data_IF_636466017241
#
_entry.id   IF_636466017241
#
_cell.length_a   1.000
_cell.length_b   1.000
_cell.length_c   1.000
_cell.angle_alpha   90.00
_cell.angle_beta   90.00
_cell.angle_gamma   90.00
#
_symmetry.space_group_name_H-M   'P 1'
#
loop_
_entity.id
_entity.type
_entity.pdbx_description
1 polymer ?
#
# COMPACT_ATOMS: atom_id res chain seq x y z
N UNK A 1 -20.87 30.81 29.05
CA UNK A 1 -20.53 29.89 27.46
C UNK A 1 -20.03 28.63 27.74
N UNK A 2 -21.09 27.60 27.34
CA UNK A 2 -21.48 27.23 26.37
C UNK A 2 -20.44 26.01 25.36
N UNK A 3 -21.06 25.29 25.41
CA UNK A 3 -20.21 23.81 24.72
C UNK A 3 -19.56 23.72 23.32
N UNK A 4 -18.71 23.33 22.91
CA UNK A 4 -17.97 23.24 21.60
C UNK A 4 -17.53 21.59 21.26
N UNK A 5 -18.46 21.10 20.61
CA UNK A 5 -18.37 19.72 20.12
C UNK A 5 -16.55 19.46 18.96
N UNK A 6 -16.14 18.38 19.73
CA UNK A 6 -16.38 17.15 18.79
C UNK A 6 -15.90 17.95 16.99
N UNK A 7 -14.30 17.81 16.56
CA UNK A 7 -14.49 16.89 15.11
C UNK A 7 -13.01 15.99 15.53
N UNK A 8 -13.31 15.06 14.51
CA UNK A 8 -12.04 14.40 13.15
C UNK A 8 -11.34 13.45 14.10
N UNK A 9 -10.76 12.24 13.87
CA UNK A 9 -11.33 11.97 12.93
C UNK A 9 -9.88 10.27 12.73
N UNK A 10 -10.10 9.59 12.32
CA UNK A 10 -8.72 8.60 11.88
C UNK A 10 -7.61 8.28 13.23
N UNK A 11 -8.04 6.65 13.40
CA UNK A 11 -7.34 5.64 12.64
C UNK A 11 -8.31 4.56 12.92
N UNK A 12 -9.60 4.12 11.85
CA UNK A 12 -10.03 2.91 12.13
C UNK A 12 -8.76 2.04 11.16
N UNK A 13 -8.11 0.82 11.80
CA UNK A 13 -6.99 0.48 11.36
C UNK A 13 -7.53 -0.93 10.23
N UNK A 14 -6.99 -0.37 9.37
CA UNK A 14 -6.81 -1.30 8.28
C UNK A 14 -6.23 -2.50 8.04
N UNK A 15 -7.10 -3.27 9.18
CA UNK A 15 -6.83 -4.87 8.90
C UNK A 15 -7.71 -5.14 8.14
N UNK A 16 -7.53 -6.28 6.95
CA UNK A 16 -8.05 -6.79 6.13
C UNK A 16 -8.67 -7.87 6.70
N UNK A 17 -10.03 -7.54 7.28
CA UNK A 17 -11.05 -8.20 7.66
C UNK A 17 -11.70 -8.69 6.59
N UNK A 18 -11.68 -10.11 6.02
CA UNK A 18 -12.79 -10.23 4.85
C UNK A 18 -14.19 -10.14 5.05
N UNK A 19 -14.44 -8.43 4.83
CA UNK A 19 -15.65 -7.84 5.04
C UNK A 19 -16.86 -8.56 4.27
N UNK A 20 -17.11 -9.32 5.15
CA UNK A 20 -18.25 -9.96 4.93
C UNK A 20 -19.76 -9.57 5.15
N UNK A 21 -20.48 -9.36 4.29
CA UNK A 21 -21.46 -8.43 4.65
C UNK A 21 -22.71 -9.54 4.54
N UNK A 22 -23.93 -8.61 4.98
CA UNK A 22 -25.06 -9.25 5.04
C UNK A 22 -25.70 -9.19 4.24
N UNK A 23 -27.03 -10.59 3.88
CA UNK A 23 -28.00 -10.25 2.41
C UNK A 23 -28.57 -8.82 1.94
N UNK A 24 -28.58 -7.74 2.98
CA UNK A 24 -29.17 -6.61 3.12
C UNK A 24 -28.20 -5.34 2.50
N UNK A 25 -26.75 -5.55 3.11
CA UNK A 25 -25.93 -4.71 2.49
C UNK A 25 -25.82 -5.15 1.10
N UNK A 26 -25.06 -6.91 0.78
CA UNK A 26 -25.14 -7.04 -0.49
C UNK A 26 -26.13 -6.36 -1.41
N UNK A 27 -27.36 -6.60 -1.34
CA UNK A 27 -28.48 -6.84 -1.87
C UNK A 27 -28.26 -4.89 -2.55
N UNK A 28 -27.69 -4.16 -1.28
CA UNK A 28 -27.67 -2.59 -1.52
C UNK A 28 -26.91 -2.51 -2.37
N UNK A 29 -25.36 -2.83 -2.44
CA UNK A 29 -24.37 -2.69 -3.17
C UNK A 29 -24.66 -3.43 -4.54
N UNK A 30 -25.65 -4.40 -4.33
CA UNK A 30 -25.95 -4.17 -6.16
C UNK A 30 -26.94 -3.64 -7.00
N UNK A 31 -27.58 -2.83 -6.22
CA UNK A 31 -29.14 -1.88 -6.04
C UNK A 31 -29.91 -3.14 -6.61
N UNK A 32 -30.16 -4.43 -5.91
CA UNK A 32 -31.20 -5.17 -6.38
C UNK A 32 -32.17 -5.21 -4.64
N UNK A 33 -33.15 -6.22 -4.58
CA UNK A 33 -33.72 -6.83 -3.63
C UNK A 33 -32.93 -8.00 -3.10
N UNK A 34 -33.36 -8.12 -1.64
CA UNK A 34 -32.45 -9.05 -1.25
C UNK A 34 -33.38 -10.53 -1.70
N UNK A 35 -34.39 -10.47 -2.03
CA UNK A 35 -35.50 -11.74 -2.50
C UNK A 35 -34.49 -12.06 -4.00
N UNK A 36 -34.14 -11.36 -4.75
CA UNK A 36 -33.32 -11.49 -6.09
C UNK A 36 -31.87 -11.99 -6.12
N UNK A 37 -31.19 -10.83 -4.65
CA UNK A 37 -30.21 -11.98 -3.80
C UNK A 37 -30.00 -13.15 -3.78
N UNK A 38 -31.05 -13.30 -3.06
CA UNK A 38 -31.17 -14.59 -2.86
C UNK A 38 -31.64 -15.75 -3.99
N UNK A 39 -32.25 -15.63 -4.89
CA UNK A 39 -32.42 -16.38 -6.39
C UNK A 39 -30.90 -16.57 -6.71
N UNK A 40 -30.52 -15.61 -6.96
CA UNK A 40 -29.29 -15.82 -7.75
C UNK A 40 -27.63 -16.44 -6.91
N UNK A 41 -28.10 -16.52 -5.82
CA UNK A 41 -26.63 -17.08 -4.42
C UNK A 41 -27.51 -18.65 -4.97
N UNK A 42 -28.70 -19.05 -5.07
CA UNK A 42 -29.48 -20.25 -5.26
C UNK A 42 -28.95 -20.95 -6.69
N UNK A 43 -28.69 -19.94 -7.66
CA UNK A 43 -28.48 -20.05 -8.76
C UNK A 43 -26.68 -21.01 -9.01
N UNK A 44 -26.09 -20.14 -8.09
CA UNK A 44 -24.52 -20.30 -7.90
C UNK A 44 -24.12 -21.32 -6.98
N UNK A 45 -25.10 -21.72 -5.86
CA UNK A 45 -25.03 -22.99 -5.42
C UNK A 45 -25.26 -23.92 -6.30
N UNK A 46 -26.76 -24.05 -6.74
CA UNK A 46 -26.96 -25.23 -7.47
C UNK A 46 -25.99 -25.80 -8.53
N UNK A 47 -25.44 -24.76 -9.43
CA UNK A 47 -24.92 -24.81 -10.53
C UNK A 47 -22.86 -24.90 -10.06
N UNK A 48 -22.51 -24.85 -9.20
CA UNK A 48 -21.45 -25.23 -8.02
C UNK A 48 -21.71 -26.72 -8.25
N UNK A 49 -23.17 -27.01 -7.12
CA UNK A 49 -23.36 -28.16 -6.55
C UNK A 49 -22.72 -27.83 -5.40
N UNK A 50 -22.15 -26.72 -4.75
CA UNK A 50 -22.40 -26.34 -3.60
C UNK A 50 -23.03 -25.33 -2.86
N UNK A 51 -23.69 -26.24 -1.97
CA UNK A 51 -25.07 -25.77 -1.20
C UNK A 51 -24.56 -24.89 -0.33
N UNK A 52 -22.77 -24.91 0.55
CA UNK A 52 -22.44 -23.88 1.13
C UNK A 52 -21.22 -23.38 0.61
N UNK A 53 -21.79 -23.06 -0.67
CA UNK A 53 -20.85 -21.96 -1.78
C UNK A 53 -20.51 -20.55 -0.85
N UNK A 54 -21.94 -20.07 -0.08
CA UNK A 54 -21.37 -18.68 0.38
C UNK A 54 -21.38 -19.16 2.20
N UNK A 55 -20.31 -18.46 2.37
CA UNK A 55 -20.26 -18.19 4.02
C UNK A 55 -21.62 -18.35 4.84
N UNK A 56 -22.00 -18.89 6.22
CA UNK A 56 -23.16 -18.33 7.07
C UNK A 56 -22.52 -17.84 7.98
N UNK A 57 -23.73 -17.27 8.91
CA UNK A 57 -23.87 -16.50 9.73
C UNK A 57 -24.15 -18.00 11.22
N UNK A 58 -24.48 -17.91 12.38
CA UNK A 58 -25.18 -19.01 13.38
C UNK A 58 -26.35 -19.01 13.06
N UNK A 59 -26.59 -17.97 12.42
CA UNK A 59 -28.30 -17.92 12.11
C UNK A 59 -29.06 -18.30 10.68
N UNK A 60 -27.82 -18.99 9.86
CA UNK A 60 -27.83 -19.66 8.80
C UNK A 60 -27.92 -18.63 7.71
N UNK A 61 -27.84 -17.33 8.01
CA UNK A 61 -27.56 -16.20 6.61
C UNK A 61 -26.79 -16.39 5.64
N UNK A 62 -26.73 -16.30 4.51
CA UNK A 62 -26.10 -16.33 3.45
C UNK A 62 -24.96 -14.84 4.16
N UNK A 63 -23.49 -14.64 4.00
CA UNK A 63 -22.42 -13.87 4.31
C UNK A 63 -21.72 -13.67 2.79
N UNK A 64 -22.29 -12.71 2.54
CA UNK A 64 -21.14 -12.41 0.82
C UNK A 64 -19.69 -11.09 0.91
N UNK A 65 -18.86 -11.93 0.30
CA UNK A 65 -17.46 -11.00 0.45
C UNK A 65 -17.45 -9.87 -1.08
N UNK A 66 -16.64 -8.92 -1.23
CA UNK A 66 -16.49 -8.12 -2.27
C UNK A 66 -16.46 -9.00 -3.19
N UNK A 67 -16.08 -9.89 -3.48
CA UNK A 67 -15.71 -10.70 -4.97
C UNK A 67 -16.88 -10.85 -4.96
N UNK A 68 -17.63 -11.35 -4.49
CA UNK A 68 -19.09 -12.25 -4.82
C UNK A 68 -20.02 -11.25 -5.44
N UNK A 69 -20.08 -10.11 -5.15
CA UNK A 69 -20.70 -8.57 -5.38
C UNK A 69 -20.45 -8.53 -6.79
N UNK A 70 -19.12 -8.50 -7.19
CA UNK A 70 -18.37 -8.34 -8.67
C UNK A 70 -19.29 -9.51 -9.64
N UNK A 71 -18.45 -10.60 -8.84
CA UNK A 71 -18.90 -11.86 -9.73
C UNK A 71 -20.57 -11.81 -10.17
N UNK A 72 -21.59 -11.48 -8.83
CA UNK A 72 -22.84 -11.06 -9.39
C UNK A 72 -23.12 -10.12 -10.60
N UNK A 73 -22.64 -9.03 -10.10
CA UNK A 73 -22.30 -7.92 -11.48
C UNK A 73 -22.16 -8.40 -12.93
N UNK A 74 -20.91 -9.05 -13.00
CA UNK A 74 -20.91 -10.70 -14.04
C UNK A 74 -21.59 -10.94 -14.74
N UNK A 75 -22.33 -11.95 -13.85
CA UNK A 75 -23.06 -12.82 -13.71
C UNK A 75 -24.41 -12.15 -14.44
N UNK A 76 -25.02 -11.21 -13.62
CA UNK A 76 -26.37 -10.40 -14.62
C UNK A 76 -25.36 -9.79 -16.14
N UNK A 77 -24.72 -8.94 -16.01
CA UNK A 77 -23.98 -8.46 -17.11
C UNK A 77 -23.75 -9.75 -18.71
N UNK A 78 -23.53 -10.95 -18.27
CA UNK A 78 -23.07 -12.30 -19.02
C UNK A 78 -25.02 -12.69 -19.70
N UNK A 79 -26.02 -12.56 -18.40
CA UNK A 79 -26.85 -13.19 -18.61
C UNK A 79 -27.75 -12.41 -19.88
N UNK A 80 -27.67 -11.12 -19.98
CA UNK A 80 -28.05 -10.06 -20.95
C UNK A 80 -27.71 -10.38 -22.51
N UNK A 81 -26.40 -11.30 -22.82
CA UNK A 81 -26.17 -11.91 -23.73
C UNK A 81 -27.30 -12.12 -24.66
N UNK A 82 -27.21 -12.64 -25.88
CA UNK A 82 -27.40 -13.75 -26.85
C UNK A 82 -27.61 -14.81 -26.53
N UNK A 83 -28.82 -15.32 -26.29
CA UNK A 83 -28.80 -16.98 -25.47
C UNK A 83 -28.02 -17.28 -24.71
N UNK A 84 -27.72 -16.58 -23.43
CA UNK A 84 -27.60 -16.79 -22.19
C UNK A 84 -28.46 -16.56 -21.34
N UNK A 85 -28.43 -17.01 -20.38
CA UNK A 85 -29.46 -17.02 -19.15
C UNK A 85 -28.65 -16.84 -17.89
N UNK A 86 -29.01 -16.80 -16.73
CA UNK A 86 -28.50 -16.73 -15.76
C UNK A 86 -27.54 -17.67 -15.21
N UNK A 87 -28.44 -19.16 -15.30
CA UNK A 87 -27.34 -20.76 -14.77
C UNK A 87 -26.24 -20.47 -15.90
N UNK A 88 -26.75 -20.44 -17.00
CA UNK A 88 -25.10 -20.39 -18.18
C UNK A 88 -24.40 -19.38 -17.91
N UNK A 89 -24.81 -18.22 -16.96
CA UNK A 89 -22.95 -16.92 -17.25
C UNK A 89 -23.13 -17.41 -15.70
N UNK A 90 -23.70 -18.40 -14.67
CA UNK A 90 -23.13 -18.46 -13.28
C UNK A 90 -22.27 -19.64 -13.79
N UNK A 91 -22.12 -20.93 -14.33
CA UNK A 91 -21.20 -21.77 -15.20
C UNK A 91 -20.50 -21.30 -15.41
N UNK A 92 -20.16 -20.08 -16.09
CA UNK A 92 -19.39 -19.46 -16.54
C UNK A 92 -18.22 -19.06 -15.27
N UNK A 93 -18.99 -18.56 -14.78
CA UNK A 93 -18.15 -17.17 -13.73
C UNK A 93 -17.66 -18.15 -12.37
N UNK A 94 -18.95 -19.21 -12.09
CA UNK A 94 -18.60 -19.79 -11.26
C UNK A 94 -18.36 -21.48 -11.07
N UNK A 95 -16.96 -21.76 -11.72
CA UNK A 95 -16.80 -23.17 -12.41
C UNK A 95 -16.68 -23.94 -11.36
N UNK A 96 -17.54 -25.27 -10.79
CA UNK A 96 -17.89 -26.02 -10.05
C UNK A 96 -16.37 -26.55 -10.02
N UNK A 97 -16.41 -27.17 -8.67
CA UNK A 97 -14.87 -28.03 -8.26
C UNK A 97 -15.42 -29.26 -9.04
N UNK A 98 -14.49 -29.55 -9.83
CA UNK A 98 -14.28 -30.53 -10.40
C UNK A 98 -14.67 -31.54 -9.56
N UNK A 99 -15.94 -32.60 -9.76
CA UNK A 99 -16.96 -33.65 -9.16
C UNK A 99 -15.65 -34.63 -9.85
N UNK A 100 -14.86 -35.25 -9.05
CA UNK A 100 -13.86 -36.46 -9.29
C UNK A 100 -15.00 -37.70 -9.71
N UNK A 101 -15.05 -37.78 -10.72
CA UNK A 101 -15.90 -39.22 -11.42
C UNK A 101 -16.74 -38.67 -12.59
N UNK A 102 -16.56 -39.19 -13.46
CA UNK A 102 -17.46 -39.88 -14.42
C UNK A 102 -16.93 -39.51 -16.51
N UNK A 103 -16.27 -40.09 -17.24
CA UNK A 103 -15.85 -40.35 -18.46
C UNK A 103 -16.93 -39.78 -19.37
N UNK A 104 -15.97 -39.00 -19.71
CA UNK A 104 -16.32 -39.02 -22.05
C UNK A 104 -14.90 -38.03 -22.35
N UNK A 105 -14.29 -39.17 -23.67
CA UNK A 105 -13.13 -39.13 -24.27
C UNK A 105 -11.88 -39.16 -23.95
N UNK A 106 -10.90 -39.94 -23.92
CA UNK A 106 -9.62 -40.54 -23.91
C UNK A 106 -8.72 -39.97 -25.15
N UNK A 107 -9.31 -38.41 -25.95
CA UNK A 107 -8.48 -38.03 -26.76
C UNK A 107 -8.40 -36.82 -26.83
N UNK A 108 -8.97 -36.15 -25.68
CA UNK A 108 -9.13 -35.17 -25.69
C UNK A 108 -8.31 -34.46 -23.92
N UNK A 109 -8.06 -35.64 -23.17
CA UNK A 109 -7.17 -35.43 -21.92
C UNK A 109 -5.90 -35.62 -22.54
N UNK A 110 -5.39 -36.46 -23.28
CA UNK A 110 -3.93 -36.11 -23.58
C UNK A 110 -3.79 -34.47 -23.98
N UNK A 111 -4.16 -33.69 -24.86
CA UNK A 111 -4.50 -32.60 -25.37
C UNK A 111 -4.51 -31.24 -24.30
N UNK A 112 -5.30 -31.85 -23.41
CA UNK A 112 -5.36 -30.73 -22.50
C UNK A 112 -4.43 -30.57 -21.39
N UNK A 113 -3.95 -32.17 -20.83
CA UNK A 113 -2.55 -32.14 -20.31
C UNK A 113 -1.54 -31.99 -20.62
N UNK A 114 -1.26 -31.37 -22.03
CA UNK A 114 0.18 -31.17 -22.17
C UNK A 114 -0.13 -29.64 -22.69
N UNK A 115 -1.45 -29.34 -22.65
CA UNK A 115 -1.50 -27.46 -22.81
C UNK A 115 -1.83 -27.52 -21.20
N UNK A 116 -1.61 -28.03 -20.52
CA UNK A 116 -1.84 -27.48 -18.71
C UNK A 116 -0.28 -27.11 -18.75
N UNK A 117 0.68 -28.77 -19.00
CA UNK A 117 1.73 -28.86 -18.86
C UNK A 117 3.13 -27.71 -19.24
N UNK A 118 2.23 -26.90 -20.64
CA UNK A 118 3.31 -26.32 -21.03
C UNK A 118 2.86 -24.71 -20.61
N UNK A 119 1.91 -24.53 -19.60
CA UNK A 119 1.20 -23.79 -18.97
C UNK A 119 1.73 -23.39 -18.15
N UNK A 120 1.74 -24.43 -17.19
CA UNK A 120 2.78 -24.72 -16.04
C UNK A 120 4.33 -24.15 -15.91
N UNK A 121 4.76 -25.03 -16.94
CA UNK A 121 5.90 -23.98 -17.43
C UNK A 121 6.30 -22.77 -17.89
N UNK A 122 5.34 -22.62 -18.26
CA UNK A 122 5.35 -21.32 -18.15
C UNK A 122 5.60 -20.18 -17.41
N UNK A 123 4.52 -20.55 -16.48
CA UNK A 123 4.44 -20.07 -15.05
C UNK A 123 5.18 -20.30 -14.33
N UNK A 124 5.71 -21.08 -14.49
CA UNK A 124 7.12 -21.51 -13.57
C UNK A 124 8.67 -20.68 -13.88
N UNK A 125 8.47 -20.18 -15.35
CA UNK A 125 9.54 -19.82 -15.48
C UNK A 125 9.31 -17.77 -16.01
N UNK A 126 8.25 -17.31 -15.68
CA UNK A 126 7.71 -16.36 -15.17
C UNK A 126 7.74 -16.43 -13.91
N UNK A 127 7.63 -17.30 -13.07
CA UNK A 127 7.78 -16.70 -11.53
C UNK A 127 9.25 -16.60 -11.35
N UNK A 128 10.03 -17.79 -11.85
CA UNK A 128 11.88 -17.78 -11.60
C UNK A 128 12.19 -16.16 -12.73
N UNK A 129 11.71 -15.66 -13.65
CA UNK A 129 12.33 -14.46 -14.40
C UNK A 129 11.38 -13.32 -12.87
N UNK A 130 10.68 -13.06 -12.14
CA UNK A 130 9.64 -12.26 -11.30
C UNK A 130 10.71 -12.18 -10.19
N UNK A 131 11.25 -13.59 -9.48
CA UNK A 131 12.20 -14.08 -8.41
C UNK A 131 13.37 -13.35 -8.91
N UNK A 132 14.27 -13.25 -9.91
CA UNK A 132 15.07 -12.59 -10.19
C UNK A 132 15.27 -11.33 -10.14
N UNK A 133 14.28 -10.32 -10.90
CA UNK A 133 13.83 -9.33 -10.76
C UNK A 133 13.82 -8.45 -9.25
N UNK A 134 12.94 -9.68 -8.38
CA UNK A 134 12.52 -9.14 -6.94
C UNK A 134 13.99 -9.04 -6.59
N UNK A 135 15.29 -9.80 -6.55
CA UNK A 135 16.67 -10.04 -6.34
C UNK A 135 17.16 -8.78 -6.30
N UNK A 136 17.16 -8.53 -8.04
CA UNK A 136 17.84 -7.29 -8.42
C UNK A 136 17.25 -5.50 -7.99
N UNK A 137 16.03 -6.01 -7.53
CA UNK A 137 15.39 -4.66 -6.74
C UNK A 137 16.09 -4.37 -5.62
N UNK A 138 15.62 -5.54 -5.05
CA UNK A 138 16.36 -5.61 -3.28
C UNK A 138 17.33 -5.39 -3.30
N UNK A 139 18.90 -5.33 -4.36
CA UNK A 139 19.73 -5.30 -4.58
C UNK A 139 20.42 -3.85 -4.39
N UNK A 140 18.96 -3.09 -5.31
CA UNK A 140 19.23 -1.90 -5.70
C UNK A 140 19.06 -0.81 -4.58
N UNK A 141 17.59 -1.44 -3.95
CA UNK A 141 17.45 -1.11 -2.80
C UNK A 141 18.38 -0.51 -1.88
N UNK A 142 19.27 -1.60 -1.50
CA UNK A 142 19.99 -1.85 -0.23
C UNK A 142 21.49 -0.97 -1.29
N UNK A 143 21.45 -0.79 -1.70
CA UNK A 143 22.98 0.56 -2.52
C UNK A 143 22.34 1.85 -2.57
N UNK A 144 20.81 2.23 -2.58
CA UNK A 144 20.41 3.48 -2.73
C UNK A 144 20.42 3.28 -1.10
N UNK A 145 20.23 2.58 -0.23
CA UNK A 145 20.13 3.10 1.35
C UNK A 145 21.31 3.33 1.73
N UNK A 146 22.06 2.38 1.21
CA UNK A 146 24.11 3.10 1.85
C UNK A 146 24.40 4.37 1.41
N UNK A 147 24.01 4.85 0.10
CA UNK A 147 24.34 6.04 -1.07
C UNK A 147 23.75 6.90 0.23
N UNK A 148 22.13 7.09 0.17
CA UNK A 148 21.65 7.89 1.42
C UNK A 148 22.39 8.09 2.60
N UNK A 149 22.72 7.14 3.11
CA UNK A 149 23.22 6.71 4.54
C UNK A 149 24.64 7.30 4.52
N UNK A 150 25.49 7.45 3.58
CA UNK A 150 27.01 8.49 2.92
C UNK A 150 26.54 9.81 2.71
N UNK A 151 25.43 10.00 1.91
CA UNK A 151 25.09 11.22 1.46
C UNK A 151 24.61 12.07 3.18
N UNK A 152 23.75 11.43 3.53
CA UNK A 152 23.20 12.01 5.55
C UNK A 152 24.66 12.39 5.87
N UNK A 153 25.87 11.45 6.22
CA UNK A 153 27.24 11.79 6.83
C UNK A 153 27.73 12.79 6.30
N UNK A 154 27.97 13.18 5.07
CA UNK A 154 28.87 13.80 4.46
C UNK A 154 28.02 15.42 4.45
N UNK A 155 26.12 15.49 4.67
CA UNK A 155 26.07 16.27 5.07
C UNK A 155 26.29 17.36 6.22
N UNK A 156 26.00 15.83 7.09
CA UNK A 156 26.27 16.49 8.11
C UNK A 156 27.47 16.99 9.22
N UNK A 157 28.85 16.22 7.94
CA UNK A 157 30.07 16.85 8.31
C UNK A 157 30.40 18.49 8.18
N UNK A 158 29.74 18.16 6.61
CA UNK A 158 30.06 20.10 5.61
C UNK A 158 29.35 20.49 6.67
N UNK A 159 28.16 20.31 7.77
CA UNK A 159 27.31 21.55 8.02
C UNK A 159 28.13 21.48 9.38
N UNK A 160 29.25 20.63 10.54
CA UNK A 160 29.68 21.07 10.63
C UNK A 160 30.71 21.51 10.54
N UNK A 161 31.87 21.38 9.64
CA UNK A 161 32.63 22.33 8.79
C UNK A 161 32.28 24.15 8.86
N UNK A 162 31.36 23.66 7.95
CA UNK A 162 30.68 25.46 8.65
C UNK A 162 30.27 25.76 9.36
N UNK A 163 29.94 25.56 10.47
CA UNK A 163 29.64 25.89 11.93
C UNK A 163 30.81 26.21 12.44
N UNK A 164 32.15 24.99 12.41
CA UNK A 164 33.42 25.72 12.60
C UNK A 164 34.38 27.14 12.38
N UNK A 165 33.89 26.75 10.92
CA UNK A 165 34.40 28.23 10.06
C UNK A 165 33.92 29.26 10.11
N UNK A 166 32.46 29.20 10.80
CA UNK A 166 31.88 30.45 11.27
C UNK A 166 32.46 31.10 12.69
N UNK A 167 32.31 29.60 13.60
CA UNK A 167 32.69 29.56 14.76
C UNK A 167 34.51 30.43 15.12
N UNK A 168 35.15 30.11 14.30
CA UNK A 168 36.82 30.52 13.98
C UNK A 168 36.80 31.78 13.48
N UNK A 169 35.79 32.02 12.56
CA UNK A 169 35.93 33.56 12.08
C UNK A 169 35.34 34.54 12.65
N UNK A 170 34.38 34.59 13.92
CA UNK A 170 34.03 35.06 14.75
C UNK A 170 35.21 35.54 15.57
N UNK A 171 35.38 34.33 16.54
CA UNK A 171 36.69 34.24 17.41
C UNK A 171 37.78 35.47 16.85
N UNK A 172 38.45 35.03 15.72
CA UNK A 172 39.07 35.74 15.23
C UNK A 172 38.95 37.17 15.24
N UNK A 173 38.16 37.68 14.63
CA UNK A 173 36.93 39.05 14.75
C UNK A 173 37.06 39.85 16.24
N UNK A 174 36.83 38.76 16.77
CA UNK A 174 36.60 39.71 18.32
C UNK A 174 38.47 39.57 19.00
N UNK A 175 39.10 38.55 18.96
CA UNK A 175 40.78 38.66 18.93
C UNK A 175 41.42 39.77 18.09
N UNK A 176 40.82 40.05 17.22
CA UNK A 176 41.47 41.45 16.45
C UNK A 176 40.80 42.49 16.90
N UNK A 177 39.61 42.71 17.34
CA UNK A 177 39.09 43.86 17.89
C UNK A 177 39.67 44.53 19.23
N UNK A 178 39.43 42.78 20.31
CA UNK A 178 40.27 43.19 21.57
C UNK A 178 42.02 44.02 21.15
N UNK A 179 42.65 43.53 20.00
CA UNK A 179 43.93 43.98 20.08
C UNK A 179 43.72 45.25 19.68
N UNK A 180 43.43 45.50 18.56
CA UNK A 180 42.86 47.09 18.46
C UNK A 180 42.48 48.12 19.34
N UNK A 181 41.53 47.54 20.25
CA UNK A 181 41.33 48.43 21.32
C UNK A 181 41.90 48.32 21.96
N UNK A 182 43.07 47.69 22.69
CA UNK A 182 44.09 47.58 23.34
C UNK A 182 44.98 48.50 23.02
N UNK A 183 45.59 48.69 22.02
CA UNK A 183 46.51 49.37 21.09
C UNK A 183 45.65 50.56 21.17
N UNK A 184 44.73 51.61 20.72
CA UNK A 184 44.16 52.58 21.03
C UNK A 184 44.28 53.11 22.43
N UNK A 185 43.78 52.34 23.55
CA UNK A 185 43.79 52.47 24.76
C UNK A 185 45.34 52.92 25.33
N UNK A 186 46.72 51.77 24.82
CA UNK A 186 47.96 52.11 25.09
C UNK A 186 48.37 53.97 24.56
N UNK A 187 47.70 53.77 23.41
CA UNK A 187 48.62 55.20 22.82
C UNK A 187 47.44 56.68 23.52
N UNK A 188 46.33 56.32 24.10
CA UNK A 188 45.23 57.59 24.39
C UNK A 188 46.20 57.45 26.30
N UNK A 189 46.91 56.76 26.32
CA UNK A 189 47.29 56.66 28.09
C UNK A 189 48.33 57.53 27.89
N UNK A 190 49.32 57.32 26.93
CA UNK A 190 50.56 58.18 26.83
C UNK A 190 50.35 59.90 26.56
N UNK A 191 48.79 60.04 25.71
CA UNK A 191 48.66 61.34 25.51
C UNK A 191 47.42 62.28 27.50
N UNK A 192 48.45 63.06 27.99
CA UNK A 192 48.14 64.10 28.70
C UNK A 192 47.13 64.39 29.23
N UNK A 193 46.36 63.07 29.90
CA UNK A 193 44.95 63.28 30.78
C UNK A 193 45.83 63.64 32.06
N UNK A 194 46.52 64.28 32.27
CA UNK A 194 47.04 65.03 33.51
C UNK A 194 47.24 66.26 33.12
N UNK A 195 47.60 66.96 32.26
CA UNK A 195 47.80 68.51 31.16
C UNK A 195 46.18 69.20 31.70
N UNK A 196 45.16 68.51 32.01
CA UNK A 196 43.65 69.39 31.89
C UNK A 196 43.73 70.01 33.45
N UNK A 197 44.50 69.16 34.37
CA UNK A 197 44.33 69.64 35.53
C UNK A 197 45.63 70.33 36.60
N UNK A 198 46.28 70.86 35.77
CA UNK A 198 47.66 71.76 36.04
C UNK A 198 47.40 73.37 35.73
N UNK A 199 46.20 74.11 35.14
CA UNK A 199 46.40 75.27 35.05
C UNK A 199 44.90 76.13 35.89
#
# INVERSE_FOLDING_TARGET
MKRMNNLGGILLSKVKTNNLLTPAQAAKDLGISVATLRKYSLIVERTTKNGKYFERNSQNNRLYTQKNIEDFKEMVKLSHGPKMTLETSAAQIYPAPAADGGKQSDTKQDDEVANLQTTIAKLESENKKRELTINDLKQELTDVQKSKEQLQVELDTLKQQAEEKIENKVAEKDENIKARINEKVTDDKKGHWWNKFMN
#
